data_IF_114552091318
#
_entry.id   IF_114552091318
#
_cell.length_a   1.000
_cell.length_b   1.000
_cell.length_c   1.000
_cell.angle_alpha   90.00
_cell.angle_beta   90.00
_cell.angle_gamma   90.00
#
_symmetry.space_group_name_H-M   'P 1'
#
loop_
_entity.id
_entity.type
_entity.pdbx_description
1 polymer ?
#
# COMPACT_ATOMS: atom_id res chain seq x y z
N UNK A 1 -15.37 -45.41 -4.09
CA UNK A 1 -15.11 -44.12 -4.95
C UNK A 1 -13.79 -43.39 -3.89
N UNK A 2 -13.03 -43.04 -4.24
CA UNK A 2 -12.05 -41.69 -4.57
C UNK A 2 -11.86 -40.91 -2.95
N UNK A 3 -11.26 -40.50 -2.87
CA UNK A 3 -9.33 -40.66 -3.04
C UNK A 3 -8.82 -40.12 -1.93
N UNK A 4 -7.46 -40.52 -1.78
CA UNK A 4 -6.46 -39.65 -1.19
C UNK A 4 -6.32 -38.76 -0.67
N UNK A 5 -5.69 -38.49 1.00
CA UNK A 5 -4.75 -37.76 1.36
C UNK A 5 -3.64 -38.64 1.89
N UNK A 6 -2.49 -38.59 1.45
CA UNK A 6 -1.55 -39.08 2.12
C UNK A 6 -0.52 -38.34 2.86
N UNK A 7 -0.61 -38.91 4.19
CA UNK A 7 0.11 -38.03 5.02
C UNK A 7 2.22 -38.71 5.33
N UNK A 8 2.64 -37.06 4.56
CA UNK A 8 4.32 -37.82 4.71
C UNK A 8 4.52 -37.42 6.08
N UNK A 9 4.72 -38.52 7.28
CA UNK A 9 5.38 -38.55 8.08
C UNK A 9 6.99 -38.03 7.88
N UNK A 10 7.49 -37.27 8.30
CA UNK A 10 8.84 -36.83 8.38
C UNK A 10 9.24 -37.55 9.35
N UNK A 11 10.59 -38.62 8.88
CA UNK A 11 11.09 -39.03 10.04
C UNK A 11 12.33 -38.11 10.36
N UNK A 12 12.97 -38.30 11.63
CA UNK A 12 13.71 -38.02 11.92
C UNK A 12 14.85 -38.86 11.26
N UNK A 13 15.98 -38.14 10.54
CA UNK A 13 16.98 -38.79 10.24
C UNK A 13 17.80 -38.56 11.01
N UNK A 14 17.87 -39.80 12.20
CA UNK A 14 19.68 -39.85 13.13
C UNK A 14 20.34 -40.19 12.25
N UNK A 15 20.87 -39.20 11.68
CA UNK A 15 22.44 -39.92 11.06
C UNK A 15 23.44 -39.82 12.39
N UNK A 16 23.69 -41.25 12.44
CA UNK A 16 24.50 -41.87 13.22
C UNK A 16 25.86 -41.25 13.66
N UNK A 17 26.78 -41.11 14.52
CA UNK A 17 28.13 -39.97 14.57
C UNK A 17 29.02 -40.55 13.40
N UNK A 18 28.92 -42.17 13.74
CA UNK A 18 30.06 -43.04 12.66
C UNK A 18 29.78 -42.33 11.15
N UNK A 19 28.57 -42.37 10.77
CA UNK A 19 28.30 -42.12 9.34
C UNK A 19 28.65 -40.35 9.17
N UNK A 20 28.75 -39.84 9.94
CA UNK A 20 29.62 -38.45 9.54
C UNK A 20 31.18 -38.36 10.12
N UNK A 21 31.51 -39.73 11.00
CA UNK A 21 33.09 -39.09 10.83
C UNK A 21 33.56 -39.98 9.78
N UNK A 22 32.80 -40.92 8.75
CA UNK A 22 33.61 -41.67 7.78
C UNK A 22 33.22 -41.03 6.68
N UNK A 23 32.77 -40.24 6.55
CA UNK A 23 32.21 -39.00 5.33
C UNK A 23 33.38 -37.76 5.75
N UNK A 24 34.08 -38.10 6.87
CA UNK A 24 35.34 -36.57 7.14
C UNK A 24 36.71 -37.37 6.61
N UNK A 25 36.92 -38.73 6.78
CA UNK A 25 38.17 -39.06 6.51
C UNK A 25 38.32 -39.62 4.77
N UNK A 26 36.96 -39.44 4.06
CA UNK A 26 37.04 -39.57 2.85
C UNK A 26 37.25 -38.69 1.77
N UNK A 27 37.11 -36.85 2.65
CA UNK A 27 37.41 -36.06 1.99
C UNK A 27 39.18 -35.75 1.53
N UNK A 28 39.42 -35.14 0.90
CA UNK A 28 40.88 -34.95 0.38
C UNK A 28 40.90 -33.92 0.77
N UNK A 29 42.14 -34.05 1.66
CA UNK A 29 42.79 -33.17 2.77
C UNK A 29 43.05 -31.04 1.80
N UNK A 30 42.97 -31.47 0.78
CA UNK A 30 43.21 -30.56 -0.12
C UNK A 30 41.50 -29.70 -0.95
N UNK A 31 40.78 -29.28 -0.38
CA UNK A 31 39.28 -28.78 -0.61
C UNK A 31 39.71 -27.57 -0.64
N UNK A 32 39.94 -26.91 -2.52
CA UNK A 32 40.51 -25.85 -2.96
C UNK A 32 39.91 -25.21 -2.09
N UNK A 33 39.85 -23.52 -1.80
CA UNK A 33 39.97 -22.33 -0.68
C UNK A 33 38.03 -21.70 -1.69
N UNK A 34 38.38 -21.90 -2.97
CA UNK A 34 36.90 -21.62 -3.76
C UNK A 34 35.64 -22.36 -3.42
N UNK A 35 36.11 -23.75 -3.13
CA UNK A 35 34.74 -24.71 -2.84
C UNK A 35 34.38 -24.41 -1.33
N UNK A 36 35.49 -24.22 -0.54
CA UNK A 36 35.05 -23.35 1.12
C UNK A 36 34.48 -21.76 1.03
N UNK A 37 34.63 -21.17 0.28
CA UNK A 37 34.22 -20.34 -0.11
C UNK A 37 32.36 -20.23 -0.89
N UNK A 38 32.54 -21.08 -1.52
CA UNK A 38 31.30 -21.25 -2.50
C UNK A 38 29.93 -21.90 -1.28
N UNK A 39 30.75 -23.13 -0.39
CA UNK A 39 29.99 -23.39 0.82
C UNK A 39 29.42 -22.46 2.00
N UNK A 40 30.52 -21.44 2.29
CA UNK A 40 30.01 -20.71 3.25
C UNK A 40 29.05 -19.86 2.70
N UNK A 41 29.44 -18.99 1.43
CA UNK A 41 28.71 -17.79 1.17
C UNK A 41 26.91 -18.47 0.22
N UNK A 42 27.01 -19.81 0.23
CA UNK A 42 25.27 -21.01 -0.01
C UNK A 42 25.08 -21.21 1.47
N UNK A 43 25.60 -20.88 2.97
CA UNK A 43 25.26 -21.31 4.40
C UNK A 43 24.32 -19.80 4.43
N UNK A 44 24.41 -18.48 4.38
CA UNK A 44 23.95 -17.12 4.27
C UNK A 44 22.88 -17.48 3.77
N UNK A 45 21.69 -17.57 3.95
CA UNK A 45 20.60 -17.67 3.45
C UNK A 45 19.68 -16.65 4.72
N UNK A 46 19.94 -15.89 3.90
CA UNK A 46 19.14 -13.91 4.47
C UNK A 46 17.96 -14.58 4.61
N UNK A 47 17.31 -14.80 5.67
CA UNK A 47 16.02 -15.19 5.66
C UNK A 47 15.43 -13.22 5.79
N UNK A 48 14.54 -12.69 4.59
CA UNK A 48 14.26 -11.59 4.74
C UNK A 48 13.00 -11.58 4.52
N UNK A 49 12.25 -11.03 5.86
CA UNK A 49 10.72 -10.73 5.86
C UNK A 49 9.93 -9.57 5.69
N UNK A 50 9.45 -9.44 4.79
CA UNK A 50 8.43 -8.29 4.32
C UNK A 50 7.37 -8.30 4.87
N UNK A 51 6.57 -7.76 5.86
CA UNK A 51 5.01 -7.78 5.99
C UNK A 51 5.44 -7.69 8.00
N UNK A 52 3.80 -7.61 7.80
CA UNK A 52 3.61 -7.00 8.94
C UNK A 52 3.14 -7.95 9.57
N UNK A 53 3.75 -9.18 10.03
CA UNK A 53 3.10 -10.52 10.77
C UNK A 53 4.53 -11.73 10.38
N UNK A 54 5.35 -11.95 11.15
CA UNK A 54 6.16 -13.23 10.28
C UNK A 54 5.81 -14.40 10.03
N UNK A 55 6.47 -15.31 9.43
CA UNK A 55 5.84 -16.81 9.08
C UNK A 55 5.70 -17.22 10.73
N UNK A 56 4.36 -18.33 10.12
CA UNK A 56 4.28 -18.72 11.22
C UNK A 56 5.30 -19.68 12.24
N UNK A 57 6.40 -20.28 11.48
CA UNK A 57 7.41 -21.07 12.67
C UNK A 57 8.42 -20.05 13.33
N UNK A 58 8.33 -18.91 12.75
CA UNK A 58 9.08 -17.70 13.26
C UNK A 58 8.42 -17.30 14.20
N UNK A 59 7.14 -17.02 13.95
CA UNK A 59 5.90 -16.20 15.79
C UNK A 59 6.32 -17.39 16.79
N UNK A 60 6.35 -18.99 16.51
CA UNK A 60 6.56 -19.83 17.64
C UNK A 60 7.86 -19.63 18.31
N UNK A 61 8.92 -19.40 17.61
CA UNK A 61 10.22 -19.47 18.39
C UNK A 61 10.20 -18.09 18.96
N UNK A 62 9.58 -16.96 18.57
CA UNK A 62 9.45 -15.78 19.25
C UNK A 62 8.85 -16.37 20.57
N UNK A 63 7.59 -16.67 20.97
CA UNK A 63 7.07 -17.25 21.95
C UNK A 63 7.89 -18.03 22.92
N UNK A 64 8.98 -19.24 22.03
CA UNK A 64 9.73 -19.52 22.59
C UNK A 64 10.96 -18.81 23.44
N UNK A 65 10.88 -17.88 22.83
CA UNK A 65 12.36 -16.95 23.37
C UNK A 65 11.56 -15.85 24.64
N UNK A 66 10.66 -15.60 24.08
CA UNK A 66 9.91 -14.17 24.78
C UNK A 66 8.42 -15.01 25.43
N UNK A 67 8.55 -14.69 26.50
CA UNK A 67 6.70 -15.26 27.16
C UNK A 67 5.88 -14.18 26.39
N UNK A 68 4.64 -15.01 26.12
CA UNK A 68 3.61 -14.58 24.78
C UNK A 68 3.99 -13.62 23.80
N UNK A 69 5.44 -13.83 23.16
CA UNK A 69 5.89 -13.18 21.90
C UNK A 69 5.16 -13.08 20.99
N UNK A 70 4.59 -14.25 20.37
CA UNK A 70 3.76 -14.37 19.11
C UNK A 70 2.37 -13.47 19.55
N UNK A 71 1.74 -13.17 20.45
CA UNK A 71 0.76 -12.48 20.98
C UNK A 71 0.77 -10.88 20.77
N UNK A 72 2.33 -10.56 21.51
CA UNK A 72 2.67 -9.24 21.55
C UNK A 72 3.22 -8.53 20.06
N UNK A 73 3.47 -9.54 18.88
CA UNK A 73 3.97 -9.07 18.01
C UNK A 73 2.47 -9.30 16.71
N UNK A 74 1.30 -9.95 17.51
CA UNK A 74 0.10 -9.85 15.90
C UNK A 74 -0.35 -8.87 17.15
N UNK A 75 -0.72 -8.50 18.25
CA UNK A 75 -1.26 -7.31 18.87
C UNK A 75 -0.28 -5.54 18.04
N UNK A 76 0.97 -6.10 17.77
CA UNK A 76 1.33 -4.54 17.29
C UNK A 76 1.19 -4.69 15.56
N UNK A 77 0.84 -5.56 15.06
CA UNK A 77 0.22 -5.70 13.49
C UNK A 77 -1.19 -5.11 13.48
N UNK A 78 -1.59 -5.57 14.32
CA UNK A 78 -3.41 -5.45 14.69
C UNK A 78 -3.43 -3.73 14.78
N UNK A 79 -2.79 -3.14 15.77
CA UNK A 79 -2.69 -1.81 15.93
C UNK A 79 -1.96 -1.63 15.00
N UNK A 80 -1.27 -1.57 14.24
CA UNK A 80 -0.51 -0.86 13.32
C UNK A 80 -1.81 -0.91 11.93
N UNK A 81 -2.57 -1.68 11.57
CA UNK A 81 -3.16 -2.34 10.51
C UNK A 81 -4.39 -1.11 11.06
N UNK A 82 -5.13 -1.19 12.33
CA UNK A 82 -5.96 -0.05 13.04
C UNK A 82 -5.56 1.50 12.82
N UNK A 83 -4.45 1.85 13.41
CA UNK A 83 -4.20 2.84 13.31
C UNK A 83 -4.02 3.44 11.50
N UNK A 84 -3.71 3.08 10.60
CA UNK A 84 -3.58 2.97 9.57
C UNK A 84 -5.00 3.03 8.91
N UNK A 85 -6.23 2.24 9.24
CA UNK A 85 -7.17 2.24 8.71
C UNK A 85 -7.91 3.63 9.10
N UNK A 86 -7.54 4.34 10.54
CA UNK A 86 -8.07 5.34 10.83
C UNK A 86 -7.56 6.37 10.22
N UNK A 87 -6.13 6.61 10.08
CA UNK A 87 -5.80 7.39 9.23
C UNK A 87 -6.46 7.71 7.53
N UNK A 88 -6.20 6.23 6.90
CA UNK A 88 -6.57 6.57 5.55
C UNK A 88 -8.46 7.36 5.63
N UNK A 89 -9.25 6.32 6.56
CA UNK A 89 -10.30 7.42 7.08
C UNK A 89 -10.34 8.75 7.35
N UNK A 90 -9.73 9.54 7.98
CA UNK A 90 -9.47 10.74 8.37
C UNK A 90 -8.90 11.41 6.79
N UNK A 91 -8.21 10.72 5.88
CA UNK A 91 -7.96 11.49 4.85
C UNK A 91 -8.30 11.39 3.96
N UNK A 92 -9.45 10.47 3.44
CA UNK A 92 -10.55 10.49 3.16
C UNK A 92 -11.78 11.50 3.25
N UNK A 93 -12.63 11.59 4.68
CA UNK A 93 -13.26 12.67 4.89
C UNK A 93 -13.28 13.78 4.77
N UNK A 94 -11.52 13.80 5.46
CA UNK A 94 -10.84 15.09 5.28
C UNK A 94 -11.00 15.87 3.37
N UNK A 95 -10.82 14.80 2.82
CA UNK A 95 -10.68 15.88 0.98
C UNK A 95 -12.19 15.39 0.24
N UNK A 96 -13.01 14.73 1.45
CA UNK A 96 -14.71 14.58 0.50
C UNK A 96 -15.10 16.38 1.56
N UNK A 97 -14.54 16.77 2.73
CA UNK A 97 -14.99 18.21 3.44
C UNK A 97 -14.55 19.12 2.03
N UNK A 98 -13.29 18.91 1.68
CA UNK A 98 -13.04 20.07 0.92
C UNK A 98 -12.79 20.13 -0.38
N UNK A 99 -13.22 19.06 -0.96
CA UNK A 99 -14.09 18.67 -2.05
C UNK A 99 -15.92 19.38 -2.52
N UNK A 100 -16.64 19.29 -0.87
CA UNK A 100 -17.75 19.23 -0.78
C UNK A 100 -17.66 20.96 -0.49
N UNK A 101 -16.84 21.85 0.18
CA UNK A 101 -16.60 23.28 0.70
C UNK A 101 -16.31 23.90 -0.97
N UNK A 102 -15.52 23.25 -1.80
CA UNK A 102 -15.20 24.23 -2.95
C UNK A 102 -16.09 23.98 -3.56
N UNK A 103 -17.23 23.09 -3.99
CA UNK A 103 -18.23 23.31 -5.16
C UNK A 103 -19.63 24.10 -4.27
N UNK A 104 -19.80 24.16 -2.96
CA UNK A 104 -20.13 24.72 -2.30
C UNK A 104 -20.05 26.45 -2.46
N UNK A 105 -18.56 26.50 -2.39
CA UNK A 105 -17.87 28.03 -2.60
C UNK A 105 -18.27 28.15 -3.88
N UNK A 106 -18.24 27.58 -4.96
CA UNK A 106 -18.21 27.61 -6.52
C UNK A 106 -19.77 28.32 -6.89
N UNK A 107 -20.38 27.68 -6.24
CA UNK A 107 -21.99 27.46 -6.45
C UNK A 107 -22.88 28.80 -5.92
N UNK A 108 -21.98 29.31 -4.88
CA UNK A 108 -22.30 30.90 -4.23
C UNK A 108 -21.81 31.89 -5.47
N UNK A 109 -20.51 31.64 -5.73
CA UNK A 109 -19.78 32.87 -6.68
C UNK A 109 -21.10 32.58 -8.30
N UNK A 110 -21.39 31.49 -8.29
CA UNK A 110 -22.05 31.27 -9.80
C UNK A 110 -23.13 32.37 -9.42
N UNK A 111 -24.11 31.42 -8.25
CA UNK A 111 -25.56 32.23 -7.90
C UNK A 111 -25.57 34.18 -7.98
N UNK A 112 -24.16 34.72 -7.03
CA UNK A 112 -23.72 35.78 -7.29
C UNK A 112 -23.33 36.41 -8.54
N UNK A 113 -22.71 36.07 -9.58
CA UNK A 113 -22.79 36.31 -10.97
C UNK A 113 -23.54 36.64 -11.57
N UNK A 114 -24.90 35.44 -11.34
CA UNK A 114 -26.63 35.31 -12.18
C UNK A 114 -27.34 36.63 -11.56
N UNK A 115 -26.86 36.81 -10.14
CA UNK A 115 -27.94 37.49 -9.89
C UNK A 115 -27.39 38.81 -10.39
N UNK A 116 -25.97 39.45 -10.22
CA UNK A 116 -25.51 40.42 -10.58
C UNK A 116 -26.05 41.10 -12.44
N UNK A 117 -25.60 39.70 -13.16
CA UNK A 117 -26.05 39.80 -14.82
C UNK A 117 -27.55 40.33 -14.84
N UNK A 118 -28.69 39.56 -13.61
CA UNK A 118 -30.06 40.17 -13.97
C UNK A 118 -30.19 41.06 -13.46
N UNK A 119 -29.53 41.68 -12.47
CA UNK A 119 -29.67 43.25 -12.00
C UNK A 119 -29.30 44.38 -13.10
N UNK A 120 -27.77 44.06 -13.83
CA UNK A 120 -27.18 44.54 -14.89
C UNK A 120 -28.56 44.85 -16.01
N UNK A 121 -28.66 43.76 -16.57
CA UNK A 121 -30.27 44.08 -17.21
C UNK A 121 -31.37 44.69 -16.56
N UNK A 122 -31.78 44.42 -15.99
CA UNK A 122 -32.86 45.19 -14.99
C UNK A 122 -32.26 46.84 -15.33
N UNK A 123 -31.12 47.37 -15.23
CA UNK A 123 -30.43 48.70 -15.79
C UNK A 123 -29.95 49.36 -16.74
N UNK A 124 -31.36 48.47 -17.53
CA UNK A 124 -30.93 48.54 -19.14
C UNK A 124 -29.56 48.37 -19.67
N UNK A 125 -28.09 47.58 -19.05
CA UNK A 125 -27.29 47.61 -19.33
C UNK A 125 -26.60 45.96 -19.94
N UNK A 126 -27.47 45.63 -21.50
CA UNK A 126 -27.98 44.36 -21.21
C UNK A 126 -26.73 43.91 -21.73
N UNK A 127 -26.10 44.42 -22.82
CA UNK A 127 -25.24 43.92 -23.54
C UNK A 127 -23.97 43.63 -22.30
N UNK A 128 -23.37 44.25 -21.03
CA UNK A 128 -22.64 44.00 -20.43
C UNK A 128 -23.05 42.86 -19.13
N UNK A 129 -24.46 42.68 -19.05
CA UNK A 129 -25.09 41.46 -18.45
C UNK A 129 -25.13 40.55 -19.30
N UNK A 130 -25.04 40.07 -20.42
CA UNK A 130 -24.70 39.06 -21.39
C UNK A 130 -23.41 38.89 -21.29
N UNK A 131 -22.58 39.71 -21.65
CA UNK A 131 -21.04 39.11 -21.85
C UNK A 131 -20.58 38.47 -20.54
N UNK A 132 -20.97 39.04 -19.00
CA UNK A 132 -20.78 38.29 -17.94
C UNK A 132 -21.24 36.88 -18.17
N UNK A 133 -22.45 36.69 -18.70
CA UNK A 133 -23.24 35.39 -18.25
C UNK A 133 -22.07 34.53 -19.51
N UNK A 134 -21.83 35.10 -20.81
CA UNK A 134 -20.99 33.91 -21.93
C UNK A 134 -20.02 33.69 -21.63
N UNK A 135 -19.20 35.11 -20.88
CA UNK A 135 -18.04 35.08 -20.44
C UNK A 135 -17.63 34.45 -19.21
N UNK A 136 -18.32 34.07 -18.10
CA UNK A 136 -18.37 32.91 -17.20
C UNK A 136 -19.02 31.74 -16.92
N UNK A 137 -19.74 31.13 -18.35
CA UNK A 137 -20.34 30.23 -18.82
C UNK A 137 -18.88 29.52 -19.02
N UNK A 138 -17.92 30.19 -20.21
CA UNK A 138 -16.54 29.89 -21.02
C UNK A 138 -15.55 29.43 -19.88
N UNK A 139 -15.45 30.14 -18.62
CA UNK A 139 -14.58 30.14 -17.95
C UNK A 139 -14.81 28.81 -16.61
N UNK A 140 -16.40 28.77 -16.79
CA UNK A 140 -16.69 27.42 -15.50
C UNK A 140 -15.80 25.78 -16.44
N UNK A 141 -16.06 25.81 -17.99
CA UNK A 141 -16.69 25.07 -18.88
C UNK A 141 -14.92 24.76 -19.07
N UNK A 142 -14.17 25.49 -19.15
CA UNK A 142 -12.71 25.83 -19.00
C UNK A 142 -11.74 25.25 -17.88
N UNK A 143 -12.54 25.29 -16.35
CA UNK A 143 -11.72 25.20 -15.22
C UNK A 143 -12.48 23.64 -15.60
N UNK A 144 -13.91 22.85 -15.63
CA UNK A 144 -13.80 21.81 -15.37
C UNK A 144 -13.22 20.73 -16.62
N UNK A 145 -12.58 21.53 -18.13
CA UNK A 145 -11.90 20.49 -18.47
C UNK A 145 -10.59 20.14 -18.13
N UNK A 146 -9.86 21.51 -17.78
CA UNK A 146 -8.67 21.41 -17.07
C UNK A 146 -8.53 20.19 -15.71
N UNK A 147 -9.71 20.25 -15.19
CA UNK A 147 -9.80 19.56 -14.14
C UNK A 147 -9.73 17.89 -14.62
N UNK A 148 -10.71 17.92 -15.13
CA UNK A 148 -10.64 16.46 -15.83
C UNK A 148 -9.52 15.86 -16.29
N UNK A 149 -8.91 16.84 -17.12
CA UNK A 149 -7.33 16.65 -17.88
C UNK A 149 -6.22 16.27 -16.72
N UNK A 150 -6.28 16.74 -15.23
CA UNK A 150 -5.28 16.40 -14.15
C UNK A 150 -5.82 15.24 -13.83
N UNK A 151 -7.07 14.94 -13.35
CA UNK A 151 -7.20 13.19 -13.14
C UNK A 151 -6.90 12.43 -13.95
N UNK A 152 -7.26 12.31 -15.22
CA UNK A 152 -6.51 11.41 -16.32
C UNK A 152 -5.04 11.35 -16.10
N UNK A 153 -4.34 12.51 -15.71
CA UNK A 153 -2.88 12.30 -16.13
C UNK A 153 -2.51 11.49 -14.32
N UNK A 154 -2.83 12.08 -13.25
CA UNK A 154 -2.66 11.21 -12.11
C UNK A 154 -2.83 9.73 -12.11
N UNK A 155 -3.78 9.52 -12.65
CA UNK A 155 -3.99 7.98 -13.09
C UNK A 155 -2.95 7.66 -14.00
N UNK A 156 -2.69 7.81 -14.83
CA UNK A 156 -1.46 7.84 -15.64
C UNK A 156 -0.04 7.62 -14.87
N UNK A 157 -0.16 8.25 -14.07
CA UNK A 157 1.37 8.13 -13.04
C UNK A 157 1.05 6.97 -12.31
N UNK A 158 -0.10 6.55 -11.98
CA UNK A 158 -0.18 5.61 -10.88
C UNK A 158 0.12 4.00 -11.36
N UNK A 159 0.03 4.38 -12.83
CA UNK A 159 0.25 2.69 -13.61
C UNK A 159 1.57 2.65 -13.76
#
# INVERSE_FOLDING_TARGET
MSSSKKKTKRKPNSVTVHQVTEFIEEQPDDIPEEVVKELIARRFESMTYSGPIPHPQLLKEFNDVIPNGADRIMTMAEKQSGHRIILEEKVVNANNRDSFLGVVFAGVIALLIVLGAIFLIYNNKDIQGFSLLIGTSVAYISVFLKSKSRDDKDLKEKE
#
